data_IF_660212325721
#
_entry.id   IF_660212325721
#
_cell.length_a   1.000
_cell.length_b   1.000
_cell.length_c   1.000
_cell.angle_alpha   90.00
_cell.angle_beta   90.00
_cell.angle_gamma   90.00
#
_symmetry.space_group_name_H-M   'P 1'
#
loop_
_entity.id
_entity.type
_entity.pdbx_description
1 polymer ?
#
# COMPACT_ATOMS: atom_id res chain seq x y z
N UNK A 1 -12.65 -29.31 23.59
CA UNK A 1 -11.81 -30.02 22.29
C UNK A 1 -12.33 -28.48 21.19
N UNK A 2 -11.40 -27.94 21.10
CA UNK A 2 -11.28 -27.16 19.56
C UNK A 2 -11.54 -27.81 18.29
N UNK A 3 -12.42 -27.73 17.62
CA UNK A 3 -12.29 -28.23 16.53
C UNK A 3 -11.32 -27.30 15.04
N UNK A 4 -10.55 -28.51 14.50
CA UNK A 4 -8.97 -28.12 13.71
C UNK A 4 -9.39 -27.23 12.89
N UNK A 5 -9.22 -26.16 12.53
CA UNK A 5 -9.54 -25.67 11.34
C UNK A 5 -8.98 -26.06 9.79
N UNK A 6 -10.43 -26.03 9.07
CA UNK A 6 -10.05 -26.54 7.33
C UNK A 6 -8.80 -25.63 7.15
N UNK A 7 -8.73 -26.32 5.64
CA UNK A 7 -7.84 -25.55 4.19
C UNK A 7 -8.52 -23.98 4.31
N UNK A 8 -10.02 -23.72 4.43
CA UNK A 8 -10.29 -23.11 3.61
C UNK A 8 -10.28 -21.81 4.65
N UNK A 9 -10.85 -22.25 6.03
CA UNK A 9 -10.65 -21.60 7.51
C UNK A 9 -9.28 -20.77 7.61
N UNK A 10 -8.10 -22.02 7.47
CA UNK A 10 -6.88 -21.66 7.28
C UNK A 10 -6.33 -20.47 6.57
N UNK A 11 -6.81 -20.53 4.91
CA UNK A 11 -6.34 -19.63 3.75
C UNK A 11 -7.17 -18.18 4.22
N UNK A 12 -8.41 -18.31 4.62
CA UNK A 12 -9.48 -17.02 4.85
C UNK A 12 -8.95 -16.25 6.29
N UNK A 13 -8.05 -17.22 6.94
CA UNK A 13 -7.70 -16.60 8.33
C UNK A 13 -6.35 -16.20 8.07
N UNK A 14 -5.83 -16.21 7.51
CA UNK A 14 -4.03 -16.11 6.95
C UNK A 14 -4.22 -15.18 6.10
N UNK A 15 -5.24 -14.93 5.02
CA UNK A 15 -5.20 -13.80 4.35
C UNK A 15 -5.66 -12.23 5.48
N UNK A 16 -6.53 -12.47 6.09
CA UNK A 16 -6.92 -11.52 7.03
C UNK A 16 -5.68 -11.26 7.84
N UNK A 17 -4.87 -12.00 8.53
CA UNK A 17 -3.85 -11.58 9.23
C UNK A 17 -2.53 -11.11 8.49
N UNK A 18 -2.61 -11.81 7.48
CA UNK A 18 -1.28 -10.67 6.80
C UNK A 18 -1.60 -9.23 6.45
N UNK A 19 -2.82 -9.06 5.70
CA UNK A 19 -3.59 -7.76 5.89
C UNK A 19 -2.93 -6.70 7.10
N UNK A 20 -3.64 -7.37 8.21
CA UNK A 20 -3.19 -6.83 9.56
C UNK A 20 -1.97 -6.96 9.79
N UNK A 21 -1.20 -7.07 9.56
CA UNK A 21 0.42 -7.26 9.45
C UNK A 21 1.48 -6.02 8.65
N UNK A 22 0.55 -6.14 7.27
CA UNK A 22 1.09 -5.07 6.54
C UNK A 22 1.12 -4.00 7.04
N UNK A 23 -0.77 -3.48 7.76
CA UNK A 23 -0.86 -2.68 7.92
C UNK A 23 -0.02 -2.13 9.30
N UNK A 24 0.45 -3.10 10.06
CA UNK A 24 1.34 -3.00 11.66
C UNK A 24 2.72 -2.29 10.90
N UNK A 25 2.84 -2.85 9.82
CA UNK A 25 4.62 -2.57 9.58
C UNK A 25 4.36 -0.90 8.64
N UNK A 26 3.07 -1.33 8.31
CA UNK A 26 2.79 0.81 7.92
C UNK A 26 2.95 1.49 8.98
N UNK A 27 2.47 1.17 9.63
CA UNK A 27 2.08 1.99 11.07
C UNK A 27 3.72 2.50 11.83
N UNK A 28 4.20 1.09 12.05
CA UNK A 28 5.46 0.98 12.29
C UNK A 28 5.91 2.12 11.86
N UNK A 29 6.72 2.09 10.51
CA UNK A 29 7.42 3.04 9.94
C UNK A 29 6.77 4.85 10.01
N UNK A 30 5.76 4.85 9.42
CA UNK A 30 5.20 6.13 9.91
C UNK A 30 5.66 6.63 11.13
N UNK A 31 5.47 5.72 12.83
CA UNK A 31 5.67 6.25 13.66
C UNK A 31 6.65 6.63 14.09
N UNK A 32 7.63 5.68 13.37
CA UNK A 32 9.79 6.08 13.60
C UNK A 32 9.88 7.34 13.21
N UNK A 33 8.96 8.10 12.56
CA UNK A 33 9.77 9.58 11.93
C UNK A 33 8.81 10.66 12.87
N UNK A 34 8.90 11.75 13.02
CA UNK A 34 8.58 13.19 13.21
C UNK A 34 7.64 13.55 12.24
N UNK A 35 7.91 13.51 11.19
CA UNK A 35 7.04 13.62 9.97
C UNK A 35 7.59 13.25 8.89
N UNK A 36 6.68 12.66 7.99
CA UNK A 36 6.59 12.00 6.81
C UNK A 36 6.08 12.81 5.32
N UNK A 37 6.98 13.71 4.45
CA UNK A 37 6.82 14.36 3.64
C UNK A 37 6.80 13.81 2.04
N UNK A 38 5.98 13.65 1.20
CA UNK A 38 5.86 13.01 0.02
C UNK A 38 5.97 14.55 -0.75
N UNK A 39 5.67 13.73 -2.12
CA UNK A 39 5.33 15.24 -3.14
C UNK A 39 4.28 15.67 -3.47
N UNK A 40 2.64 15.23 -2.55
CA UNK A 40 1.83 15.70 -2.34
C UNK A 40 1.52 16.19 -0.72
N UNK A 41 1.95 15.54 0.20
CA UNK A 41 1.41 15.55 1.22
C UNK A 41 2.45 15.74 2.56
N UNK A 42 2.35 16.35 3.94
CA UNK A 42 3.02 16.47 5.09
C UNK A 42 1.88 15.54 6.09
N UNK A 43 2.76 14.95 6.38
CA UNK A 43 2.11 14.24 7.48
C UNK A 43 2.92 14.32 8.44
N UNK A 44 2.60 15.02 9.42
CA UNK A 44 3.27 15.33 10.78
C UNK A 44 2.65 14.19 12.12
N UNK A 45 3.75 14.14 12.82
CA UNK A 45 3.45 12.86 13.77
C UNK A 45 2.94 13.69 14.88
N UNK A 46 1.78 13.23 15.24
CA UNK A 46 0.73 14.29 16.54
C UNK A 46 0.92 13.64 17.75
N UNK A 47 1.75 12.33 17.81
CA UNK A 47 2.22 12.14 19.06
C UNK A 47 3.30 12.86 19.69
N UNK A 48 3.41 12.51 20.86
CA UNK A 48 4.34 12.47 22.01
C UNK A 48 5.40 11.32 22.20
N UNK A 49 6.47 12.02 22.28
CA UNK A 49 7.55 10.66 22.43
C UNK A 49 7.43 9.33 23.30
N UNK A 50 6.72 9.54 24.51
CA UNK A 50 6.07 8.82 25.22
C UNK A 50 4.84 8.21 24.20
N UNK A 51 3.92 8.54 23.67
CA UNK A 51 2.68 8.06 22.89
C UNK A 51 3.09 7.10 22.22
N UNK A 52 4.10 7.54 21.31
CA UNK A 52 4.61 7.26 20.04
C UNK A 52 5.68 6.10 20.87
N UNK A 53 6.33 5.60 21.62
CA UNK A 53 7.29 4.78 22.11
C UNK A 53 5.48 3.20 22.29
N UNK A 54 4.45 3.83 23.46
CA UNK A 54 3.45 3.29 23.94
C UNK A 54 2.94 2.41 22.74
N UNK A 55 2.27 3.69 21.35
CA UNK A 55 2.00 2.75 20.03
C UNK A 55 3.23 1.83 19.56
N UNK A 56 4.27 2.01 19.78
CA UNK A 56 5.82 0.85 19.09
C UNK A 56 5.83 -0.47 19.52
N UNK A 57 5.14 -0.47 20.99
CA UNK A 57 5.46 -1.32 22.07
C UNK A 57 3.88 -2.43 21.82
N UNK A 58 3.18 -2.00 21.62
CA UNK A 58 1.55 -2.27 20.99
C UNK A 58 1.73 -3.10 19.84
N UNK A 59 2.66 -2.12 18.88
CA UNK A 59 2.47 -3.00 17.92
C UNK A 59 3.36 -4.24 17.60
N UNK A 60 4.76 -4.28 18.93
CA UNK A 60 5.78 -5.06 18.46
C UNK A 60 4.80 -6.12 18.95
N UNK A 61 4.34 -6.06 20.44
CA UNK A 61 3.55 -7.66 20.81
C UNK A 61 2.26 -7.68 20.01
N UNK A 62 1.33 -7.14 19.46
CA UNK A 62 0.30 -7.24 18.28
C UNK A 62 1.10 -8.41 17.06
N UNK A 63 2.34 -7.98 16.57
CA UNK A 63 2.41 -9.22 15.97
C UNK A 63 3.89 -10.19 16.53
N UNK A 64 3.83 -10.35 17.85
CA UNK A 64 4.18 -11.06 18.16
C UNK A 64 2.98 -12.41 18.31
N UNK A 65 1.79 -11.65 18.99
CA UNK A 65 0.48 -12.39 18.90
C UNK A 65 0.26 -12.92 17.54
N UNK A 66 0.59 -12.48 16.34
CA UNK A 66 0.33 -12.91 14.86
C UNK A 66 0.83 -13.97 14.91
N UNK A 67 2.16 -14.05 15.42
CA UNK A 67 3.29 -14.78 15.33
C UNK A 67 2.77 -16.19 16.01
N UNK A 68 2.41 -15.89 17.19
CA UNK A 68 1.70 -17.39 18.07
C UNK A 68 0.28 -17.65 17.42
N UNK A 69 -0.26 -17.15 17.18
CA UNK A 69 -1.60 -17.10 16.20
C UNK A 69 -1.08 -18.15 14.92
N UNK A 70 -0.32 -17.48 14.19
CA UNK A 70 -0.17 -18.43 12.85
C UNK A 70 0.67 -20.12 13.29
N UNK A 71 1.27 -20.24 14.46
CA UNK A 71 2.18 -21.61 15.09
C UNK A 71 1.05 -22.20 15.68
N UNK A 72 0.03 -21.91 16.48
CA UNK A 72 -1.13 -22.50 16.98
C UNK A 72 -2.03 -22.98 16.20
N UNK A 73 -2.58 -22.29 15.36
CA UNK A 73 -3.38 -22.58 13.84
C UNK A 73 -2.59 -23.58 12.16
N UNK A 74 -0.83 -23.38 12.96
CA UNK A 74 -0.94 -23.89 11.81
C UNK A 74 -0.60 -23.18 10.17
N UNK A 75 -0.78 -22.27 10.37
CA UNK A 75 -1.44 -21.18 9.38
C UNK A 75 0.08 -20.85 8.29
N UNK A 76 -0.47 -21.31 7.24
CA UNK A 76 0.63 -21.23 6.11
C UNK A 76 1.11 -20.18 5.73
N UNK A 77 3.02 -19.65 5.44
CA UNK A 77 3.53 -18.79 4.66
C UNK A 77 2.93 -18.44 3.07
N UNK A 78 2.73 -17.20 3.30
CA UNK A 78 2.10 -16.68 2.12
C UNK A 78 3.12 -16.58 1.27
N UNK A 79 4.00 -17.05 0.09
CA UNK A 79 4.77 -16.81 -1.03
C UNK A 79 4.41 -15.58 -1.85
N UNK A 80 4.45 -14.35 -1.62
CA UNK A 80 4.41 -13.04 -2.39
C UNK A 80 5.32 -13.36 -3.80
N UNK A 81 4.58 -13.16 -5.15
CA UNK A 81 5.30 -13.15 -5.69
C UNK A 81 5.53 -10.78 -5.85
N UNK A 82 6.76 -10.31 -6.10
CA UNK A 82 6.73 -9.13 -5.81
C UNK A 82 6.96 -8.94 -7.21
N UNK A 83 7.62 -9.51 -8.01
CA UNK A 83 7.13 -8.68 -9.59
C UNK A 83 5.88 -8.99 -10.31
N UNK A 84 4.93 -9.80 -9.48
CA UNK A 84 3.51 -9.70 -9.42
C UNK A 84 2.82 -8.61 -9.36
N UNK A 85 3.43 -8.19 -7.57
CA UNK A 85 2.71 -7.22 -7.17
C UNK A 85 2.76 -6.10 -7.79
N UNK A 86 4.18 -5.88 -7.99
CA UNK A 86 4.90 -4.54 -8.53
C UNK A 86 3.95 -4.31 -10.06
N UNK A 87 3.88 -5.30 -10.51
CA UNK A 87 3.33 -4.77 -12.05
C UNK A 87 2.05 -4.95 -11.93
N UNK A 88 1.08 -5.70 -11.10
CA UNK A 88 0.11 -5.21 -11.09
C UNK A 88 -0.58 -3.37 -10.23
N UNK A 89 0.29 -3.51 -9.35
CA UNK A 89 0.37 -1.73 -8.58
C UNK A 89 0.78 -1.07 -9.67
N UNK A 90 1.36 -1.22 -10.64
CA UNK A 90 1.82 -0.17 -11.37
C UNK A 90 0.90 0.04 -12.52
N UNK A 91 0.52 -0.81 -12.89
CA UNK A 91 -0.73 -1.04 -14.15
C UNK A 91 -2.32 -0.37 -13.31
N UNK A 92 -2.21 -0.78 -12.20
CA UNK A 92 -3.68 0.62 -11.70
C UNK A 92 -3.16 1.67 -11.67
N UNK A 93 -1.98 2.19 -11.42
CA UNK A 93 -1.61 3.67 -11.33
C UNK A 93 -1.50 3.78 -12.63
N UNK A 94 -1.24 3.40 -13.98
CA UNK A 94 -1.34 3.94 -15.24
C UNK A 94 -2.46 4.02 -15.56
N UNK A 95 -3.88 3.51 -15.50
CA UNK A 95 -5.12 3.27 -15.47
C UNK A 95 -5.63 4.85 -14.82
N UNK A 96 -5.27 5.02 -13.47
CA UNK A 96 -5.74 5.86 -12.58
C UNK A 96 -5.41 7.29 -13.12
N UNK A 97 -4.14 7.32 -13.57
CA UNK A 97 -3.55 8.66 -14.43
C UNK A 97 -4.06 8.83 -15.84
N UNK A 98 -4.95 7.60 -16.33
CA UNK A 98 -5.62 8.06 -17.71
C UNK A 98 -7.31 8.68 -17.56
N UNK A 99 -7.56 8.42 -16.17
CA UNK A 99 -8.76 8.95 -15.49
C UNK A 99 -8.37 10.27 -15.55
N UNK A 100 -7.36 10.29 -15.73
CA UNK A 100 -6.72 12.22 -15.01
C UNK A 100 -6.76 13.04 -16.64
N UNK A 101 -6.77 12.72 -17.34
CA UNK A 101 -6.40 13.21 -18.71
C UNK A 101 -7.90 14.20 -19.12
N UNK A 102 -7.57 15.50 -19.90
CA UNK A 102 -8.45 16.52 -19.71
C UNK A 102 -10.19 16.78 -20.15
N UNK A 103 -9.90 15.76 -20.96
CA UNK A 103 -11.17 15.20 -21.75
C UNK A 103 -11.84 14.67 -20.54
N UNK A 104 -11.70 13.65 -19.61
CA UNK A 104 -12.16 13.25 -18.57
C UNK A 104 -12.58 14.15 -17.32
N UNK A 105 -11.78 14.93 -17.03
CA UNK A 105 -12.00 16.18 -16.05
C UNK A 105 -13.41 16.94 -16.15
N UNK A 106 -13.53 16.91 -17.81
CA UNK A 106 -14.75 18.73 -17.82
C UNK A 106 -15.55 18.20 -16.50
N UNK A 107 -15.97 17.10 -16.01
CA UNK A 107 -17.50 16.77 -15.25
C UNK A 107 -16.88 18.00 -13.73
N UNK A 108 -15.61 18.32 -14.06
CA UNK A 108 -14.98 19.01 -12.95
C UNK A 108 -14.80 20.56 -13.48
N UNK A 109 -15.26 20.67 -14.26
CA UNK A 109 -14.79 21.95 -15.20
C UNK A 109 -14.04 22.09 -16.25
N UNK A 110 -14.46 23.16 -17.40
CA UNK A 110 -13.61 23.25 -18.05
C UNK A 110 -11.99 23.11 -18.08
N UNK A 111 -11.21 23.07 -18.73
CA UNK A 111 -9.66 23.36 -18.62
C UNK A 111 -9.74 24.42 -20.07
N UNK A 112 -8.58 25.65 -19.83
CA UNK A 112 -8.29 26.15 -21.04
C UNK A 112 -7.56 24.93 -21.63
N UNK A 113 -7.14 25.20 -23.10
CA UNK A 113 -6.55 24.62 -24.24
C UNK A 113 -5.20 24.63 -23.84
N UNK A 114 -4.54 25.50 -23.00
CA UNK A 114 -3.04 25.70 -23.10
C UNK A 114 -2.89 24.66 -21.46
N UNK A 115 -3.45 24.83 -20.57
CA UNK A 115 -3.69 23.84 -19.36
C UNK A 115 -4.03 22.56 -19.65
N UNK A 116 -4.93 22.30 -20.53
CA UNK A 116 -5.08 20.86 -21.12
C UNK A 116 -4.10 20.58 -21.63
N UNK A 117 -3.22 20.92 -22.69
CA UNK A 117 -2.41 20.66 -23.40
C UNK A 117 -1.03 20.04 -22.15
N UNK A 118 -0.64 21.34 -21.54
CA UNK A 118 0.35 20.65 -20.58
C UNK A 118 0.38 19.70 -19.37
N UNK A 119 -1.14 19.75 -19.49
CA UNK A 119 -1.57 18.20 -18.47
C UNK A 119 -1.31 17.17 -19.15
N UNK A 120 -1.51 17.21 -20.20
CA UNK A 120 -1.50 16.06 -21.10
C UNK A 120 -0.04 15.17 -21.53
N UNK A 121 1.02 16.52 -21.47
CA UNK A 121 2.49 16.27 -21.84
C UNK A 121 2.84 15.79 -20.11
N UNK A 122 2.24 15.84 -18.92
CA UNK A 122 3.08 16.06 -17.96
C UNK A 122 2.22 14.23 -17.56
N UNK A 123 1.25 14.27 -17.88
CA UNK A 123 0.60 13.03 -17.68
C UNK A 123 1.18 11.74 -18.65
N UNK A 124 1.61 12.17 -19.99
CA UNK A 124 2.08 11.08 -21.09
C UNK A 124 3.72 10.72 -20.21
N UNK A 125 4.17 11.58 -19.72
CA UNK A 125 5.93 11.89 -19.31
C UNK A 125 5.59 10.35 -17.94
N UNK A 126 4.57 11.05 -17.07
CA UNK A 126 4.11 9.93 -15.78
C UNK A 126 4.08 8.11 -16.42
N UNK A 127 2.88 8.55 -17.37
CA UNK A 127 2.69 7.00 -17.85
C UNK A 127 4.15 6.29 -19.07
N UNK A 128 4.84 7.06 -19.20
CA UNK A 128 5.99 6.96 -19.65
C UNK A 128 7.30 6.07 -18.70
N UNK A 129 7.19 6.45 -17.85
CA UNK A 129 7.92 6.38 -16.61
C UNK A 129 7.77 5.10 -15.76
N UNK A 130 6.45 5.23 -15.47
CA UNK A 130 5.75 3.92 -15.04
C UNK A 130 5.60 3.12 -15.86
N UNK A 131 5.71 2.81 -17.51
CA UNK A 131 5.76 1.63 -18.18
C UNK A 131 7.37 0.93 -18.22
N UNK A 132 8.43 2.31 -17.45
CA UNK A 132 9.47 1.99 -18.00
C UNK A 132 10.10 0.76 -16.18
N UNK A 133 9.46 1.57 -14.87
CA UNK A 133 9.73 0.65 -13.85
C UNK A 133 8.94 -0.42 -14.34
N UNK A 134 7.64 -0.26 -14.83
CA UNK A 134 6.92 -2.19 -15.29
C UNK A 134 7.86 -2.97 -16.22
N UNK A 135 8.74 -2.39 -16.82
CA UNK A 135 9.38 -3.09 -17.78
C UNK A 135 10.67 -3.91 -16.74
N UNK A 136 11.46 -3.03 -16.32
CA UNK A 136 12.62 -3.57 -15.60
C UNK A 136 12.02 -4.35 -14.23
N UNK A 137 10.60 -4.55 -13.84
CA UNK A 137 10.34 -5.32 -13.03
C UNK A 137 9.75 -6.57 -13.18
N UNK A 138 9.85 -6.70 -14.65
CA UNK A 138 9.69 -8.03 -15.92
C UNK A 138 10.91 -8.81 -15.97
N UNK A 139 11.97 -8.18 -15.66
CA UNK A 139 13.20 -8.80 -15.72
C UNK A 139 13.91 -9.54 -14.92
#
# INVERSE_FOLDING_TARGET
MTVPLNTDQKRFLTAALAELEEHLLRFNALLQRDETITVFRRVPNPFSPERRRRLLELITTTTEHLRAMREAFGLPIEEADLRWQMTATLLHFATNLEECEPHRLKAFGDLDEETAKQLTEQLHTLTGLLAQLRTEAKR
#
